data_IF_094821719476
#
_entry.id   IF_094821719476
#
_cell.length_a   1.000
_cell.length_b   1.000
_cell.length_c   1.000
_cell.angle_alpha   90.00
_cell.angle_beta   90.00
_cell.angle_gamma   90.00
#
_symmetry.space_group_name_H-M   'P 1'
#
loop_
_entity.id
_entity.type
_entity.pdbx_description
1 polymer ?
#
# COMPACT_ATOMS: atom_id res chain seq x y z
N UNK A 1 -11.84 -16.43 -56.20
CA UNK A 1 -12.60 -17.71 -55.01
C UNK A 1 -10.87 -18.32 -54.57
N UNK A 2 -11.42 -18.32 -53.20
CA UNK A 2 -10.37 -18.55 -52.10
C UNK A 2 -9.21 -17.71 -51.86
N UNK A 3 -9.98 -16.80 -50.57
CA UNK A 3 -9.69 -16.23 -49.30
C UNK A 3 -10.16 -15.50 -48.90
N UNK A 4 -11.90 -15.68 -48.83
CA UNK A 4 -12.92 -15.72 -48.32
C UNK A 4 -13.04 -16.02 -46.67
N UNK A 5 -11.64 -16.98 -46.69
CA UNK A 5 -12.33 -18.19 -45.71
C UNK A 5 -11.12 -17.77 -44.23
N UNK A 6 -10.25 -16.67 -44.40
CA UNK A 6 -9.64 -16.24 -43.37
C UNK A 6 -10.28 -15.67 -42.22
N UNK A 7 -10.83 -14.85 -42.66
CA UNK A 7 -12.19 -14.17 -41.82
C UNK A 7 -12.72 -14.77 -40.96
N UNK A 8 -13.13 -16.02 -40.95
CA UNK A 8 -13.76 -16.97 -40.62
C UNK A 8 -13.70 -17.47 -38.68
N UNK A 9 -12.02 -17.58 -38.49
CA UNK A 9 -11.70 -18.99 -37.70
C UNK A 9 -11.14 -17.93 -36.40
N UNK A 10 -11.11 -16.75 -36.42
CA UNK A 10 -10.52 -15.96 -35.51
C UNK A 10 -11.92 -15.64 -34.23
N UNK A 11 -12.87 -15.23 -34.66
CA UNK A 11 -14.28 -15.17 -34.20
C UNK A 11 -14.79 -16.28 -33.11
N UNK A 12 -14.10 -17.24 -33.28
CA UNK A 12 -14.60 -18.91 -32.61
C UNK A 12 -14.10 -18.54 -30.82
N UNK A 13 -13.23 -17.55 -30.02
CA UNK A 13 -13.29 -17.84 -28.55
C UNK A 13 -13.91 -16.76 -28.07
N UNK A 14 -15.25 -16.41 -28.51
CA UNK A 14 -16.13 -15.88 -28.12
C UNK A 14 -17.72 -16.97 -27.35
N UNK A 15 -17.07 -18.11 -27.13
CA UNK A 15 -17.75 -19.29 -26.13
C UNK A 15 -17.53 -19.37 -24.96
N UNK A 16 -16.75 -18.15 -23.89
CA UNK A 16 -16.78 -18.31 -22.64
C UNK A 16 -17.46 -16.94 -22.57
N UNK A 17 -19.02 -16.65 -21.75
CA UNK A 17 -19.69 -15.58 -22.04
C UNK A 17 -18.99 -14.56 -21.50
N UNK A 18 -19.16 -13.20 -22.43
CA UNK A 18 -18.87 -12.19 -21.73
C UNK A 18 -18.91 -11.46 -20.35
N UNK A 19 -19.13 -12.21 -19.40
CA UNK A 19 -19.21 -12.13 -18.15
C UNK A 19 -17.91 -12.59 -17.67
N UNK A 20 -17.94 -14.05 -17.93
CA UNK A 20 -15.97 -14.50 -17.63
C UNK A 20 -15.40 -13.74 -17.79
N UNK A 21 -14.96 -13.16 -19.12
CA UNK A 21 -13.95 -12.72 -20.10
C UNK A 21 -13.71 -10.74 -18.96
N UNK A 22 -15.24 -10.52 -18.32
CA UNK A 22 -14.98 -9.21 -17.85
C UNK A 22 -14.37 -9.25 -16.27
N UNK A 23 -14.82 -10.57 -15.76
CA UNK A 23 -14.16 -11.37 -14.62
C UNK A 23 -12.92 -11.65 -14.24
N UNK A 24 -12.00 -11.85 -15.90
CA UNK A 24 -10.52 -11.79 -16.00
C UNK A 24 -10.19 -11.15 -15.74
N UNK A 25 -10.61 -9.72 -16.70
CA UNK A 25 -9.68 -8.36 -16.73
C UNK A 25 -10.25 -7.69 -15.64
N UNK A 26 -11.52 -7.57 -14.64
CA UNK A 26 -11.28 -7.11 -13.16
C UNK A 26 -10.50 -8.17 -12.11
N UNK A 27 -10.19 -9.34 -12.57
CA UNK A 27 -8.83 -9.72 -11.77
C UNK A 27 -7.64 -9.56 -11.96
N UNK A 28 -7.00 -9.28 -13.16
CA UNK A 28 -6.05 -8.58 -13.61
C UNK A 28 -5.74 -7.20 -12.97
N UNK A 29 -6.40 -6.36 -13.14
CA UNK A 29 -6.87 -5.11 -12.38
C UNK A 29 -6.83 -4.89 -10.97
N UNK A 30 -7.58 -6.09 -10.20
CA UNK A 30 -7.56 -6.03 -8.59
C UNK A 30 -5.82 -6.42 -8.32
N UNK A 31 -5.42 -7.49 -9.14
CA UNK A 31 -3.66 -8.06 -8.58
C UNK A 31 -2.43 -7.11 -8.88
N UNK A 32 -2.72 -6.35 -9.99
CA UNK A 32 -2.38 -4.70 -10.41
C UNK A 32 -2.06 -3.58 -9.46
N UNK A 33 -3.74 -3.68 -8.76
CA UNK A 33 -3.88 -2.76 -7.92
C UNK A 33 -3.38 -3.51 -5.87
N UNK A 34 -3.73 -4.53 -5.67
CA UNK A 34 -2.60 -5.23 -4.71
C UNK A 34 -1.75 -4.99 -4.80
N UNK A 35 -0.94 -5.19 -5.81
CA UNK A 35 0.78 -4.96 -5.71
C UNK A 35 1.22 -3.63 -5.26
N UNK A 36 0.48 -2.47 -5.72
CA UNK A 36 0.82 -1.31 -5.80
C UNK A 36 0.56 -0.72 -4.80
N UNK A 37 -0.29 -1.48 -3.56
CA UNK A 37 -0.64 -1.13 -2.19
C UNK A 37 -0.24 -1.48 -1.36
N UNK A 38 0.43 -2.86 -1.45
CA UNK A 38 1.42 -3.37 -0.99
C UNK A 38 3.26 -2.76 -0.58
N UNK A 39 3.06 -2.55 -2.13
CA UNK A 39 4.42 -1.36 -2.26
C UNK A 39 4.32 0.10 -1.29
N UNK A 40 3.43 0.81 -1.54
CA UNK A 40 2.73 1.35 -0.96
C UNK A 40 3.20 1.80 0.52
N UNK A 41 2.34 0.33 0.87
CA UNK A 41 2.12 0.26 2.73
C UNK A 41 3.43 0.17 3.51
N UNK A 42 4.62 -0.79 2.30
CA UNK A 42 6.29 -1.25 2.72
C UNK A 42 6.69 0.09 2.97
N UNK A 43 6.16 1.56 2.05
CA UNK A 43 7.18 2.86 2.04
C UNK A 43 6.52 3.18 3.40
N UNK A 44 5.01 3.03 3.73
CA UNK A 44 4.60 3.81 5.00
C UNK A 44 4.68 2.98 6.06
N UNK A 45 5.54 2.03 6.09
CA UNK A 45 6.56 1.10 7.49
C UNK A 45 7.64 1.56 7.41
N UNK A 46 8.29 1.65 6.22
CA UNK A 46 9.76 2.06 6.41
C UNK A 46 9.68 3.96 7.03
N UNK A 47 8.64 4.86 6.98
CA UNK A 47 8.52 6.00 7.54
C UNK A 47 8.48 5.79 8.83
N UNK A 48 7.77 5.04 9.56
CA UNK A 48 7.16 4.64 10.75
C UNK A 48 8.08 4.18 11.51
N UNK A 49 9.18 3.10 10.95
CA UNK A 49 10.22 3.00 11.90
C UNK A 49 11.66 3.82 11.74
N UNK A 50 11.49 4.66 10.97
CA UNK A 50 12.17 6.07 10.75
C UNK A 50 11.85 6.81 11.65
N UNK A 51 10.53 7.61 12.00
CA UNK A 51 9.95 8.23 12.50
C UNK A 51 10.23 7.94 14.37
N UNK A 52 9.93 6.14 14.30
CA UNK A 52 9.94 5.77 16.02
C UNK A 52 11.43 5.98 16.47
N UNK A 53 12.48 5.45 15.72
CA UNK A 53 14.06 6.05 16.07
C UNK A 53 14.02 7.43 16.23
N UNK A 54 13.57 8.15 15.04
CA UNK A 54 13.77 10.02 15.46
C UNK A 54 13.27 10.29 17.00
N UNK A 55 12.06 9.70 17.32
CA UNK A 55 11.37 9.89 18.52
C UNK A 55 12.15 9.53 19.51
N UNK A 56 13.27 8.15 19.67
CA UNK A 56 13.96 7.95 20.11
C UNK A 56 15.03 8.64 21.05
N UNK A 57 15.78 9.03 19.60
CA UNK A 57 16.85 10.30 19.47
C UNK A 57 16.27 11.34 19.79
N UNK A 58 15.47 12.24 19.66
CA UNK A 58 15.00 13.19 20.12
C UNK A 58 14.69 13.36 21.65
N UNK A 59 14.04 12.50 21.90
CA UNK A 59 13.47 11.74 23.51
C UNK A 59 15.44 11.81 24.51
N UNK A 60 15.96 11.13 23.46
CA UNK A 60 16.80 11.01 24.49
C UNK A 60 18.46 12.61 24.21
N UNK A 61 18.53 13.49 23.62
CA UNK A 61 18.67 14.47 23.22
C UNK A 61 18.07 15.13 24.08
N UNK A 62 16.58 15.55 24.68
CA UNK A 62 15.88 16.15 25.14
C UNK A 62 16.38 15.63 26.93
N UNK A 63 17.04 14.51 27.10
CA UNK A 63 16.83 14.18 28.71
C UNK A 63 18.20 14.20 28.88
N UNK A 64 19.52 14.08 27.88
CA UNK A 64 20.82 14.73 28.00
C UNK A 64 20.99 15.86 28.01
N UNK A 65 20.08 16.82 27.56
CA UNK A 65 20.53 18.14 27.34
C UNK A 65 19.92 18.90 28.87
N UNK A 66 18.87 18.61 29.32
CA UNK A 66 17.86 19.10 30.49
C UNK A 66 18.71 18.53 31.43
N UNK A 67 19.88 17.12 31.91
CA UNK A 67 20.70 16.78 32.68
C UNK A 67 21.95 17.56 32.29
N UNK A 68 22.64 17.95 31.29
CA UNK A 68 23.67 18.37 30.97
C UNK A 68 24.02 19.80 31.53
N UNK A 69 22.99 20.25 31.14
CA UNK A 69 22.70 21.90 30.97
C UNK A 69 22.41 22.81 30.03
N UNK A 70 22.67 22.00 29.12
CA UNK A 70 22.58 22.14 27.12
C UNK A 70 20.85 22.32 27.33
N UNK A 71 20.61 23.54 27.01
CA UNK A 71 18.98 23.92 27.03
C UNK A 71 18.82 23.74 26.02
N UNK A 72 19.41 24.02 24.58
CA UNK A 72 19.10 24.37 23.18
C UNK A 72 18.92 22.71 22.48
N UNK A 73 20.13 21.84 23.17
CA UNK A 73 19.91 20.47 22.56
C UNK A 73 18.57 19.90 23.42
N UNK A 74 18.23 20.19 24.75
CA UNK A 74 17.21 19.51 25.25
C UNK A 74 15.84 20.04 24.00
N UNK A 75 15.88 21.68 23.92
CA UNK A 75 14.61 21.95 23.10
C UNK A 75 14.89 21.41 21.86
N UNK A 76 15.73 21.06 20.95
CA UNK A 76 15.90 20.79 19.76
C UNK A 76 15.58 19.04 19.95
N UNK A 77 15.91 18.51 21.04
CA UNK A 77 15.61 16.98 21.14
C UNK A 77 13.79 16.85 21.42
N UNK A 78 13.54 17.72 22.08
CA UNK A 78 12.20 17.38 22.48
C UNK A 78 11.48 18.12 20.80
N UNK A 79 11.77 19.15 19.97
CA UNK A 79 11.39 19.03 18.84
C UNK A 79 10.92 17.69 18.01
N UNK A 80 12.30 17.61 17.91
CA UNK A 80 12.74 16.20 17.11
C UNK A 80 11.65 15.05 17.59
N UNK A 81 11.67 14.73 18.95
CA UNK A 81 10.80 13.80 19.46
C UNK A 81 9.27 13.65 18.87
N UNK A 82 8.62 15.30 18.97
CA UNK A 82 7.14 15.48 18.56
C UNK A 82 7.12 15.56 17.29
N UNK A 83 7.87 16.56 16.56
CA UNK A 83 7.71 15.98 15.55
C UNK A 83 7.11 15.01 14.30
N UNK A 84 8.58 13.98 14.44
CA UNK A 84 8.40 12.49 14.42
C UNK A 84 7.34 11.67 14.85
N UNK A 85 6.81 12.43 16.34
CA UNK A 85 5.75 11.10 16.65
C UNK A 85 4.58 11.64 15.74
N UNK A 86 4.35 13.23 15.75
CA UNK A 86 3.35 13.21 14.47
C UNK A 86 3.38 12.48 13.46
N UNK A 87 4.93 12.34 12.49
CA UNK A 87 4.87 11.82 11.28
C UNK A 87 4.88 10.20 11.53
N UNK A 88 5.20 9.55 12.30
CA UNK A 88 4.57 8.46 13.20
C UNK A 88 3.21 8.02 12.77
N UNK A 89 2.47 9.18 13.67
CA UNK A 89 0.61 8.55 13.51
C UNK A 89 0.27 8.57 12.09
N UNK A 90 0.47 9.94 11.46
CA UNK A 90 0.34 9.92 10.28
C UNK A 90 0.41 8.78 9.35
N UNK A 91 1.81 8.41 8.87
CA UNK A 91 2.40 7.36 8.32
C UNK A 91 1.43 5.63 9.12
N UNK A 92 1.16 5.71 10.25
CA UNK A 92 0.41 4.75 11.00
C UNK A 92 -1.13 4.58 10.19
N UNK A 93 -1.80 5.71 10.45
CA UNK A 93 -3.12 6.11 9.60
C UNK A 93 -3.16 5.74 8.16
N UNK A 94 -2.05 6.24 7.29
CA UNK A 94 -1.87 6.26 5.75
C UNK A 94 -1.80 4.26 5.96
N UNK A 95 -0.86 4.05 6.31
CA UNK A 95 -0.72 2.09 6.53
C UNK A 95 -2.22 1.54 6.91
N UNK A 96 -2.73 2.08 7.87
CA UNK A 96 -4.04 1.44 8.05
C UNK A 96 -5.24 1.59 6.87
N UNK A 97 -5.29 2.46 6.27
CA UNK A 97 -6.22 2.53 5.38
C UNK A 97 -5.40 1.75 3.86
N UNK A 98 -4.71 2.11 3.60
CA UNK A 98 -3.75 0.79 2.47
C UNK A 98 -4.11 -0.30 2.76
N UNK A 99 -4.06 -0.92 3.84
CA UNK A 99 -4.24 -2.40 4.25
C UNK A 99 -6.17 -2.51 4.39
N UNK A 100 -6.78 -1.75 4.64
CA UNK A 100 -8.59 -1.81 4.54
C UNK A 100 -8.47 -2.15 3.12
N UNK A 101 -7.86 -1.23 2.35
CA UNK A 101 -8.08 -1.24 0.40
C UNK A 101 -7.50 -2.78 -0.16
N UNK A 102 -6.48 -2.73 0.38
CA UNK A 102 -6.35 -4.44 0.04
C UNK A 102 -7.22 -5.55 0.91
N UNK A 103 -7.21 -5.76 2.00
CA UNK A 103 -8.23 -6.82 2.17
C UNK A 103 -9.47 -6.97 1.23
N UNK A 104 -10.02 -5.39 0.74
CA UNK A 104 -11.24 -5.15 0.38
C UNK A 104 -10.92 -5.57 -1.18
N UNK A 105 -9.74 -5.94 -1.44
CA UNK A 105 -9.30 -6.53 -3.18
C UNK A 105 -9.38 -7.56 -2.72
N UNK A 106 -8.79 -8.21 -2.03
CA UNK A 106 -8.24 -9.35 -1.46
C UNK A 106 -9.79 -10.08 -1.51
N UNK A 107 -11.01 -9.87 -0.83
CA UNK A 107 -12.11 -10.53 -0.87
C UNK A 107 -12.45 -10.41 -2.03
N UNK A 108 -12.69 -9.56 -3.11
CA UNK A 108 -13.65 -9.61 -4.34
C UNK A 108 -12.78 -10.00 -4.86
N UNK A 109 -11.21 -10.64 -5.05
CA UNK A 109 -10.36 -11.50 -5.84
C UNK A 109 -10.98 -12.93 -6.03
N UNK A 110 -11.25 -13.10 -4.28
CA UNK A 110 -11.80 -14.25 -3.88
C UNK A 110 -13.16 -14.51 -4.40
N UNK A 111 -13.89 -13.68 -4.40
CA UNK A 111 -15.19 -14.05 -5.42
C UNK A 111 -15.20 -13.59 -6.32
N UNK A 112 -14.88 -13.56 -6.96
CA UNK A 112 -13.85 -13.65 -8.68
C UNK A 112 -13.51 -14.64 -8.84
N UNK A 113 -13.15 -15.16 -8.36
CA UNK A 113 -11.93 -16.80 -8.34
C UNK A 113 -12.75 -18.04 -7.88
N UNK A 114 -13.94 -17.53 -7.28
CA UNK A 114 -15.03 -18.44 -7.07
C UNK A 114 -16.26 -18.52 -7.84
N UNK A 115 -16.26 -17.10 -8.84
CA UNK A 115 -17.65 -17.66 -9.97
C UNK A 115 -16.54 -17.75 -10.97
N UNK A 116 -15.17 -17.71 -11.53
CA UNK A 116 -14.93 -18.36 -12.32
C UNK A 116 -14.44 -19.84 -12.59
N UNK A 117 -14.56 -19.87 -11.37
CA UNK A 117 -14.00 -21.97 -11.14
C UNK A 117 -15.98 -22.10 -11.28
#
# INVERSE_FOLDING_TARGET
MKQILIIACTFLFVACGPDRARLRTELQSIEAEMVQLRIAAEQQRAQMDQAEFNVFIGSFAAGYGATSGDYELAKDGVGTAVDSSRQYDVSKYSHEQLKQRYDTLATRRTEIVTQLN
#
